data_IF_090599071564
#
_entry.id   IF_090599071564
#
_cell.length_a   1.000
_cell.length_b   1.000
_cell.length_c   1.000
_cell.angle_alpha   90.00
_cell.angle_beta   90.00
_cell.angle_gamma   90.00
#
_symmetry.space_group_name_H-M   'P 1'
#
loop_
_entity.id
_entity.type
_entity.pdbx_description
1 polymer ?
#
# COMPACT_ATOMS: atom_id res chain seq x y z
N UNK A 1 -8.98 9.38 -9.49
CA UNK A 1 -8.91 8.08 -8.85
C UNK A 1 -9.79 6.91 -9.85
N UNK A 2 -9.45 5.73 -9.34
CA UNK A 2 -10.87 4.63 -9.71
C UNK A 2 -11.05 3.79 -8.58
N UNK A 3 -12.22 3.36 -7.59
CA UNK A 3 -12.20 2.55 -7.12
C UNK A 3 -12.63 1.06 -7.82
N UNK A 4 -12.35 0.27 -7.24
CA UNK A 4 -12.94 -1.14 -8.32
C UNK A 4 -13.30 -2.02 -6.93
N UNK A 5 -14.56 -2.38 -6.53
CA UNK A 5 -15.31 -2.83 -6.11
C UNK A 5 -14.95 -4.35 -5.58
N UNK A 6 -14.14 -4.90 -5.51
CA UNK A 6 -13.77 -6.22 -5.31
C UNK A 6 -13.41 -6.76 -3.75
N UNK A 7 -14.03 -7.44 -3.01
CA UNK A 7 -13.32 -8.24 -1.71
C UNK A 7 -11.66 -8.62 -2.40
N UNK A 8 -11.16 -7.84 -1.16
CA UNK A 8 -9.47 -7.74 -0.77
C UNK A 8 -9.17 -9.78 -0.61
N UNK A 9 -8.08 -9.90 -1.50
CA UNK A 9 -7.74 -11.13 -1.11
C UNK A 9 -8.55 -12.31 -1.95
N UNK A 10 -9.52 -11.35 -3.00
CA UNK A 10 -10.43 -12.73 -3.77
C UNK A 10 -9.31 -12.70 -5.30
N UNK A 11 -9.54 -13.69 -6.13
CA UNK A 11 -8.93 -13.71 -7.44
C UNK A 11 -8.90 -12.29 -8.18
N UNK A 12 -10.03 -11.46 -8.16
CA UNK A 12 -10.58 -10.26 -8.90
C UNK A 12 -9.39 -9.30 -8.42
N UNK A 13 -9.23 -9.44 -7.02
CA UNK A 13 -8.02 -8.68 -6.27
C UNK A 13 -6.96 -8.72 -6.83
N UNK A 14 -6.41 -9.92 -7.21
CA UNK A 14 -5.45 -10.52 -7.72
C UNK A 14 -4.96 -9.88 -8.66
N UNK A 15 -6.34 -9.91 -9.80
CA UNK A 15 -6.02 -9.87 -11.20
C UNK A 15 -6.07 -8.23 -11.11
N UNK A 16 -6.67 -7.57 -10.62
CA UNK A 16 -6.71 -6.17 -10.40
C UNK A 16 -5.18 -5.38 -10.43
N UNK A 17 -4.93 -6.17 -9.40
CA UNK A 17 -3.29 -5.39 -9.25
C UNK A 17 -1.95 -6.03 -9.56
N UNK A 18 -1.99 -6.81 -10.77
CA UNK A 18 -1.19 -7.86 -11.30
C UNK A 18 -0.37 -7.05 -12.10
N UNK A 19 1.02 -7.07 -12.48
CA UNK A 19 1.87 -6.02 -13.07
C UNK A 19 1.52 -4.37 -12.52
N UNK A 20 1.02 -4.10 -11.80
CA UNK A 20 1.09 -2.63 -11.11
C UNK A 20 2.15 -2.67 -9.98
N UNK A 21 2.38 -1.47 -9.92
CA UNK A 21 3.36 -1.04 -8.49
C UNK A 21 2.12 -0.78 -7.39
N UNK A 22 1.99 -1.68 -6.67
CA UNK A 22 1.03 -1.02 -5.97
C UNK A 22 1.57 -0.48 -4.29
N UNK A 23 1.16 0.28 -3.32
CA UNK A 23 1.50 1.06 -2.23
C UNK A 23 2.37 0.30 -1.18
N UNK A 24 2.04 -0.96 -0.76
CA UNK A 24 2.94 -2.18 -0.34
C UNK A 24 4.31 -2.43 -0.92
N UNK A 25 4.19 -1.79 -2.12
CA UNK A 25 5.92 -2.97 -2.70
C UNK A 25 6.44 -1.12 -3.00
N UNK A 26 5.95 0.06 -2.17
CA UNK A 26 7.47 1.36 -2.97
C UNK A 26 8.03 1.69 -1.87
N UNK A 27 8.87 0.65 -1.06
CA UNK A 27 9.62 0.65 -0.27
C UNK A 27 10.80 0.30 -1.62
N UNK A 28 10.35 -0.61 -2.21
CA UNK A 28 11.12 -0.95 -3.54
C UNK A 28 11.59 -0.15 -4.54
N UNK A 29 10.36 1.38 -4.78
CA UNK A 29 10.96 2.22 -5.47
C UNK A 29 11.73 3.12 -4.30
N UNK A 30 11.49 3.77 -3.22
CA UNK A 30 12.16 4.59 -3.05
C UNK A 30 12.75 4.20 -1.58
N UNK A 31 13.84 4.03 -1.12
CA UNK A 31 14.09 3.44 0.29
C UNK A 31 13.57 5.04 1.33
N UNK A 32 12.73 4.27 2.40
CA UNK A 32 12.21 4.86 2.91
C UNK A 32 12.66 5.62 4.50
N UNK A 33 14.16 5.49 5.08
CA UNK A 33 14.79 5.66 5.88
C UNK A 33 15.49 7.10 5.38
N UNK A 34 16.44 6.92 4.00
CA UNK A 34 17.40 8.02 3.49
C UNK A 34 16.25 8.59 1.98
N UNK A 35 15.05 8.80 1.31
CA UNK A 35 14.96 9.04 0.67
C UNK A 35 15.16 9.30 -0.58
N UNK A 36 15.69 8.06 -0.84
CA UNK A 36 16.84 7.91 -2.14
C UNK A 36 16.18 6.68 -3.11
N UNK A 37 16.58 6.53 -4.39
CA UNK A 37 16.24 5.28 -4.93
C UNK A 37 16.28 4.34 -4.00
N UNK A 38 15.60 3.09 -4.78
CA UNK A 38 16.00 2.08 -4.09
C UNK A 38 16.68 1.18 -5.00
N UNK A 39 17.65 0.22 -4.81
CA UNK A 39 18.77 -0.97 -5.47
C UNK A 39 17.64 -1.64 -5.87
N UNK A 40 16.35 -2.16 -5.01
CA UNK A 40 15.07 -3.16 -5.06
C UNK A 40 14.62 -2.79 -6.59
N UNK A 41 14.44 -1.40 -7.00
CA UNK A 41 13.51 -0.93 -8.59
C UNK A 41 14.17 -1.88 -9.39
N UNK A 42 14.96 -2.68 -10.10
CA UNK A 42 15.40 -3.03 -10.94
C UNK A 42 14.59 -5.17 -10.75
N UNK A 43 14.71 -5.42 -9.51
CA UNK A 43 13.95 -6.65 -9.31
C UNK A 43 12.15 -6.16 -8.95
N UNK A 44 12.23 -5.62 -8.45
CA UNK A 44 10.70 -5.27 -9.00
C UNK A 44 9.74 -4.76 -10.15
N UNK A 45 10.89 -4.44 -11.16
CA UNK A 45 10.40 -4.63 -12.51
C UNK A 45 10.31 -5.58 -12.67
N UNK A 46 11.35 -6.54 -12.94
CA UNK A 46 11.22 -7.81 -13.42
C UNK A 46 10.35 -9.09 -12.84
N UNK A 47 10.01 -8.81 -11.51
CA UNK A 47 8.75 -9.10 -10.64
C UNK A 47 6.79 -8.52 -11.32
N UNK A 48 6.98 -7.54 -11.79
CA UNK A 48 5.87 -7.19 -12.65
C UNK A 48 5.79 -7.06 -14.05
N UNK A 49 6.61 -7.58 -14.72
CA UNK A 49 7.11 -7.90 -16.48
C UNK A 49 6.71 -9.33 -16.07
N UNK A 50 7.24 -10.53 -15.14
CA UNK A 50 6.76 -12.05 -14.91
C UNK A 50 5.34 -11.78 -14.53
N UNK A 51 4.72 -11.07 -13.68
CA UNK A 51 3.33 -11.24 -13.15
C UNK A 51 2.63 -10.99 -14.72
N UNK A 52 3.12 -9.99 -15.40
CA UNK A 52 2.08 -9.72 -16.43
C UNK A 52 2.28 -10.83 -17.48
N UNK A 53 3.58 -11.14 -17.73
CA UNK A 53 3.64 -12.30 -19.04
C UNK A 53 3.36 -13.56 -18.76
N UNK A 54 3.23 -14.61 -17.10
CA UNK A 54 3.02 -15.67 -17.17
C UNK A 54 1.52 -15.50 -16.83
N UNK A 55 0.93 -16.74 -16.77
CA UNK A 55 -0.33 -16.81 -16.73
C UNK A 55 -0.52 -17.22 -15.20
N UNK A 56 -1.72 -16.65 -14.52
CA UNK A 56 -2.35 -16.61 -13.31
C UNK A 56 -1.91 -17.67 -12.16
N UNK A 57 -1.46 -18.99 -12.87
CA UNK A 57 -1.13 -20.16 -12.04
C UNK A 57 -0.11 -20.17 -11.73
N UNK A 58 0.60 -19.65 -12.05
CA UNK A 58 2.43 -19.47 -12.63
C UNK A 58 3.25 -18.28 -12.31
N UNK A 59 1.68 -17.36 -11.91
CA UNK A 59 2.25 -16.17 -11.18
C UNK A 59 3.30 -16.31 -9.80
N UNK A 60 4.12 -15.25 -8.81
CA UNK A 60 4.39 -15.24 -7.99
C UNK A 60 3.48 -15.19 -6.85
N UNK A 61 3.57 -16.52 -5.90
CA UNK A 61 2.24 -16.71 -5.09
C UNK A 61 3.20 -16.61 -3.82
N UNK A 62 2.93 -15.19 -3.44
CA UNK A 62 3.35 -15.14 -2.20
C UNK A 62 2.49 -15.48 -1.08
N UNK A 63 2.83 -17.02 -0.69
CA UNK A 63 2.68 -17.49 0.42
C UNK A 63 2.04 -16.01 1.76
N UNK A 64 1.35 -16.09 2.47
CA UNK A 64 0.78 -15.59 3.71
C UNK A 64 1.42 -16.57 4.90
N UNK A 65 2.05 -15.61 6.13
CA UNK A 65 3.15 -16.53 6.81
C UNK A 65 1.80 -16.24 8.04
N UNK A 66 1.99 -17.05 9.22
CA UNK A 66 0.91 -17.06 10.56
C UNK A 66 0.58 -15.81 10.99
N UNK A 67 1.79 -14.85 11.25
CA UNK A 67 1.45 -14.04 11.89
C UNK A 67 0.81 -12.95 10.38
N UNK A 68 0.59 -12.88 8.92
CA UNK A 68 -0.49 -12.45 8.28
C UNK A 68 -1.17 -13.14 8.59
N UNK A 69 -1.67 -14.44 8.79
CA UNK A 69 -3.25 -14.94 8.81
C UNK A 69 -3.88 -14.54 10.04
N UNK A 70 -2.63 -14.23 11.29
CA UNK A 70 -3.30 -14.09 12.31
C UNK A 70 -3.89 -12.40 12.37
N UNK A 71 -3.25 -11.48 11.63
CA UNK A 71 -3.30 -10.34 11.06
C UNK A 71 -4.71 -10.18 10.47
N UNK A 72 -5.23 -11.13 9.52
CA UNK A 72 -6.45 -10.92 9.10
C UNK A 72 -7.45 -11.06 10.12
N UNK A 73 -7.53 -12.41 10.87
CA UNK A 73 -8.07 -12.23 11.87
C UNK A 73 -8.60 -11.32 12.91
N UNK A 74 -7.70 -10.36 12.61
CA UNK A 74 -7.67 -9.27 13.59
C UNK A 74 -8.30 -7.99 13.32
N UNK A 75 -7.94 -8.18 11.80
CA UNK A 75 -8.64 -7.01 11.31
C UNK A 75 -9.38 -6.28 11.45
N UNK A 76 -10.89 -6.76 11.57
CA UNK A 76 -12.02 -6.78 11.81
C UNK A 76 -11.77 -6.06 13.29
N UNK A 77 -11.53 -6.44 14.03
CA UNK A 77 -11.86 -6.51 15.49
C UNK A 77 -10.74 -4.84 15.89
N UNK A 78 -10.00 -4.52 14.90
CA UNK A 78 -8.76 -3.55 14.96
C UNK A 78 -9.47 -2.41 14.65
N UNK A 79 -10.07 -2.48 13.20
CA UNK A 79 -10.95 -1.82 12.80
C UNK A 79 -12.13 -1.06 13.10
N UNK A 80 -12.90 -2.09 14.01
CA UNK A 80 -14.16 -1.50 15.27
C UNK A 80 -13.32 -0.52 15.83
N UNK A 81 -11.92 -0.78 16.64
CA UNK A 81 -11.60 -0.21 17.61
C UNK A 81 -11.37 1.05 17.28
N UNK A 82 -10.50 1.37 16.03
CA UNK A 82 -9.91 2.51 15.21
C UNK A 82 -11.66 3.05 14.97
N UNK A 83 -12.70 2.86 14.42
CA UNK A 83 -13.55 3.45 14.21
C UNK A 83 -14.17 4.03 14.95
N UNK A 84 -14.46 3.49 16.24
CA UNK A 84 -15.29 4.04 17.59
C UNK A 84 -13.91 4.94 18.54
N UNK A 85 -13.11 5.21 18.33
CA UNK A 85 -11.81 5.37 19.37
C UNK A 85 -11.24 6.52 18.44
N UNK A 86 -10.73 6.59 17.44
CA UNK A 86 -9.96 7.23 16.71
C UNK A 86 -10.42 8.04 15.09
N UNK A 87 -11.08 7.94 15.03
CA UNK A 87 -11.91 8.01 13.38
C UNK A 87 -12.84 9.09 13.48
N UNK A 88 -12.10 10.26 12.82
CA UNK A 88 -12.97 11.44 13.10
C UNK A 88 -14.37 12.06 11.94
N UNK A 89 -14.32 10.86 11.22
CA UNK A 89 -15.32 10.87 10.03
C UNK A 89 -15.65 9.42 9.76
N UNK A 90 -16.81 9.03 8.69
CA UNK A 90 -17.16 7.95 8.55
C UNK A 90 -16.44 7.03 7.48
N UNK A 91 -16.15 5.71 8.48
CA UNK A 91 -15.36 4.80 7.89
C UNK A 91 -15.38 3.90 6.59
N UNK A 92 -14.72 4.21 5.44
CA UNK A 92 -15.34 3.14 4.32
C UNK A 92 -14.28 2.12 4.25
N UNK A 93 -14.58 0.98 4.15
CA UNK A 93 -13.76 -0.32 3.52
C UNK A 93 -13.80 -0.21 1.86
N UNK A 94 -12.93 -0.48 1.24
CA UNK A 94 -12.69 -0.37 -0.21
C UNK A 94 -11.64 -1.34 -0.73
N UNK A 95 -11.88 -1.93 -1.55
CA UNK A 95 -11.33 -3.23 -2.24
C UNK A 95 -9.77 -3.19 -3.16
N UNK A 96 -10.15 -2.32 -4.49
CA UNK A 96 -8.48 -1.62 -4.77
C UNK A 96 -9.01 0.01 -5.23
N UNK A 97 -7.78 0.83 -5.29
CA UNK A 97 -8.07 2.36 -5.59
C UNK A 97 -6.62 2.06 -6.80
N UNK A 98 -6.64 2.77 -7.35
CA UNK A 98 -6.01 3.09 -8.89
C UNK A 98 -6.40 4.54 -9.05
N UNK A 99 -4.73 5.15 -9.27
CA UNK A 99 -4.46 6.73 -9.24
C UNK A 99 -5.13 7.24 -10.58
N UNK A 100 -5.35 8.21 -10.55
CA UNK A 100 -6.15 9.29 -11.50
C UNK A 100 -5.18 8.82 -13.09
N UNK A 101 -3.87 8.53 -13.14
CA UNK A 101 -3.60 8.85 -13.84
C UNK A 101 -2.94 7.34 -14.20
N UNK A 102 -3.34 6.37 -13.50
CA UNK A 102 -3.67 4.81 -14.14
C UNK A 102 -2.23 4.02 -13.92
N UNK A 103 -1.30 4.29 -13.06
CA UNK A 103 -0.08 4.13 -13.51
C UNK A 103 0.21 3.39 -11.89
N UNK A 104 -0.42 3.16 -10.82
CA UNK A 104 -0.17 2.01 -9.86
C UNK A 104 -1.34 2.72 -8.99
N UNK A 105 -1.10 1.78 -7.94
CA UNK A 105 -2.42 1.45 -7.04
C UNK A 105 -2.43 1.08 -5.62
N UNK A 106 -3.54 1.02 -5.07
CA UNK A 106 -3.08 0.70 -3.33
C UNK A 106 -4.65 -0.58 -2.75
N UNK A 107 -4.63 -1.12 -2.06
CA UNK A 107 -4.98 -1.53 -1.09
C UNK A 107 -5.47 -0.84 0.15
N UNK A 108 -5.90 -0.13 0.63
CA UNK A 108 -6.09 0.60 1.88
C UNK A 108 -6.83 -0.29 2.82
N UNK A 109 -6.86 -0.16 3.97
CA UNK A 109 -7.85 -1.09 5.10
C UNK A 109 -8.78 -0.26 5.00
N UNK A 110 -9.24 1.15 4.77
CA UNK A 110 -10.37 2.07 4.96
C UNK A 110 -9.93 3.63 4.45
N UNK A 111 -10.87 4.13 3.85
CA UNK A 111 -10.73 5.42 3.82
C UNK A 111 -12.06 6.33 4.76
N UNK A 112 -11.53 7.63 5.46
CA UNK A 112 -12.17 7.79 5.95
C UNK A 112 -12.17 9.55 5.90
N UNK A 113 -13.47 9.37 5.72
CA UNK A 113 -14.48 10.76 5.37
C UNK A 113 -13.46 11.34 3.74
N UNK A 114 -13.43 12.18 3.39
CA UNK A 114 -12.93 12.84 2.18
C UNK A 114 -11.76 13.03 2.01
N UNK A 115 -10.90 12.82 3.37
CA UNK A 115 -9.26 13.73 3.69
C UNK A 115 -8.29 12.54 3.76
N UNK A 116 -8.93 11.60 4.43
CA UNK A 116 -7.92 10.53 4.87
C UNK A 116 -8.32 9.08 4.78
N UNK A 117 -7.44 8.46 4.79
CA UNK A 117 -7.76 7.08 5.01
C UNK A 117 -7.21 6.54 6.20
N UNK A 118 -6.66 5.05 6.70
CA UNK A 118 -6.34 4.24 7.73
C UNK A 118 -5.73 3.09 7.13
N UNK A 119 -4.50 3.02 7.04
CA UNK A 119 -3.81 1.48 7.33
C UNK A 119 -3.65 0.98 8.90
N UNK A 120 -3.85 -0.16 9.00
CA UNK A 120 -4.12 -1.25 9.84
C UNK A 120 -3.41 -2.09 10.09
N UNK A 121 -2.28 -2.05 11.33
CA UNK A 121 -1.45 -3.26 11.35
C UNK A 121 -1.77 -4.18 12.93
N UNK A 122 -2.09 -5.27 12.42
CA UNK A 122 -2.16 -6.34 13.60
C UNK A 122 -0.86 -7.11 14.04
N UNK A 123 0.49 -6.60 14.63
CA UNK A 123 1.59 -7.00 14.85
C UNK A 123 1.72 -7.88 16.15
N UNK A 124 2.67 -8.94 16.14
CA UNK A 124 2.74 -9.14 17.31
C UNK A 124 2.96 -8.34 18.96
N UNK A 125 3.20 -8.63 19.88
CA UNK A 125 2.77 -7.87 21.14
C UNK A 125 4.32 -7.38 20.86
N UNK A 126 5.58 -8.00 21.15
CA UNK A 126 6.38 -7.20 21.34
C UNK A 126 6.79 -6.26 20.16
N UNK A 127 6.28 -6.53 18.71
CA UNK A 127 6.47 -5.57 17.83
C UNK A 127 5.57 -3.94 17.81
N UNK A 128 4.05 -4.75 18.35
CA UNK A 128 3.67 -3.20 18.82
C UNK A 128 3.73 -2.31 20.09
N UNK A 129 4.52 -3.20 21.32
CA UNK A 129 5.26 -2.36 22.20
C UNK A 129 6.74 -1.50 21.79
N UNK A 130 6.80 -1.63 20.56
CA UNK A 130 8.24 -1.11 20.20
C UNK A 130 7.25 0.25 19.25
N UNK A 131 6.40 -0.33 18.72
CA UNK A 131 5.83 1.20 18.25
C UNK A 131 5.32 1.94 19.41
N UNK A 132 4.79 1.75 20.14
CA UNK A 132 4.45 2.38 20.92
C UNK A 132 5.64 3.34 21.92
N UNK A 133 6.50 2.33 22.25
CA UNK A 133 8.05 3.23 22.95
C UNK A 133 8.56 4.18 21.98
N UNK A 134 8.49 3.77 20.52
CA UNK A 134 9.40 4.81 19.42
C UNK A 134 8.58 6.47 19.17
N UNK A 135 6.84 5.71 19.37
CA UNK A 135 6.06 6.89 19.06
C UNK A 135 5.90 7.51 17.50
N UNK A 136 6.20 7.09 16.84
CA UNK A 136 6.85 7.42 15.13
C UNK A 136 6.27 6.48 14.50
N UNK A 137 6.08 6.59 13.19
CA UNK A 137 5.72 5.84 12.24
C UNK A 137 6.72 4.70 11.62
N UNK A 138 6.38 3.53 11.68
CA UNK A 138 7.15 2.80 11.67
C UNK A 138 7.94 2.94 10.52
N UNK A 139 9.13 2.13 9.97
CA UNK A 139 9.77 2.90 8.67
C UNK A 139 9.55 1.97 7.68
N UNK A 140 9.28 0.91 8.10
CA UNK A 140 8.77 -0.09 6.85
C UNK A 140 7.03 0.14 6.10
N UNK A 141 6.22 1.07 7.37
CA UNK A 141 5.27 1.43 6.18
C UNK A 141 5.33 2.86 5.61
N UNK A 142 6.19 3.40 5.84
CA UNK A 142 6.53 5.10 5.37
C UNK A 142 5.93 5.28 3.94
N UNK A 143 6.60 4.61 3.09
CA UNK A 143 5.97 4.54 2.10
C UNK A 143 4.63 3.90 1.49
N UNK A 144 4.36 2.76 2.35
CA UNK A 144 2.80 2.67 2.09
C UNK A 144 1.76 3.79 2.24
N UNK A 145 2.32 3.72 3.30
CA UNK A 145 1.17 5.13 3.88
C UNK A 145 1.16 6.65 3.57
N UNK A 146 2.41 6.86 2.66
CA UNK A 146 2.65 8.13 1.61
C UNK A 146 2.35 7.66 0.39
N UNK A 147 1.96 6.85 0.04
CA UNK A 147 1.83 6.08 -1.32
C UNK A 147 0.46 6.03 -1.26
N UNK A 148 -0.61 5.72 0.21
CA UNK A 148 -2.00 5.95 -0.39
C UNK A 148 -2.65 7.21 -0.07
N UNK A 149 -1.68 8.24 0.15
CA UNK A 149 -1.97 9.59 -0.24
C UNK A 149 -1.45 10.06 -1.46
N UNK A 150 -0.91 9.41 -2.18
CA UNK A 150 -0.17 9.94 -3.32
C UNK A 150 -1.52 9.25 -4.50
N UNK A 151 -1.62 8.07 -4.14
CA UNK A 151 -3.02 7.32 -5.00
C UNK A 151 -4.16 7.71 -4.89
N UNK A 152 -4.58 8.13 -4.00
CA UNK A 152 -5.89 8.93 -3.45
C UNK A 152 -5.85 10.17 -4.07
N UNK A 153 -4.89 10.89 -3.52
CA UNK A 153 -4.89 12.43 -3.53
C UNK A 153 -5.48 13.23 -2.36
N UNK A 154 -5.06 12.24 -1.21
CA UNK A 154 -5.78 12.76 0.19
C UNK A 154 -4.98 13.35 0.57
N UNK A 155 -5.20 14.28 1.92
CA UNK A 155 -4.04 15.55 2.57
C UNK A 155 -3.49 14.37 3.76
N UNK A 156 -4.01 13.47 4.33
CA UNK A 156 -3.52 12.53 5.51
C UNK A 156 -4.13 11.28 5.43
N UNK A 157 -3.17 10.14 5.97
CA UNK A 157 -3.69 9.05 6.37
C UNK A 157 -3.37 8.76 8.46
N UNK A 158 -4.44 7.68 8.78
CA UNK A 158 -4.74 7.22 9.82
C UNK A 158 -3.74 5.79 9.89
N UNK A 159 -2.29 5.85 10.62
CA UNK A 159 -1.54 4.50 10.85
C UNK A 159 -2.07 4.25 12.34
N UNK A 160 -2.66 2.87 12.50
CA UNK A 160 -3.19 2.25 13.45
C UNK A 160 -2.77 0.84 13.80
N UNK A 161 -1.85 0.88 14.74
CA UNK A 161 -1.35 -0.19 15.13
C UNK A 161 -2.09 -1.06 16.51
N UNK A 162 -2.89 -2.25 16.03
CA UNK A 162 -3.43 -2.93 17.56
C UNK A 162 -2.80 -4.45 17.69
N UNK A 163 -2.83 -4.18 18.94
CA UNK A 163 -2.65 -5.98 19.79
C UNK A 163 -3.59 -5.73 20.85
N UNK A 164 -4.74 -7.41 20.96
CA UNK A 164 -5.21 -7.31 21.91
C UNK A 164 -4.59 -7.56 23.03
N UNK A 165 -5.58 -6.60 24.11
CA UNK A 165 -5.23 -6.31 25.42
C UNK A 165 -4.03 -5.02 25.76
N UNK A 166 -3.48 -4.73 24.48
CA UNK A 166 -2.21 -3.77 24.69
C UNK A 166 -3.02 -2.27 24.57
N UNK A 167 -2.63 -1.16 24.92
CA UNK A 167 -3.22 -0.11 24.56
C UNK A 167 -3.24 0.37 22.93
N UNK A 168 -3.67 0.91 22.40
CA UNK A 168 -3.62 1.10 20.55
C UNK A 168 -2.51 1.68 20.33
N UNK A 169 -1.98 2.00 19.09
CA UNK A 169 -1.42 2.96 18.54
C UNK A 169 -1.35 3.82 17.89
N UNK A 170 -2.03 4.94 17.55
CA UNK A 170 -2.55 5.71 16.50
C UNK A 170 -1.43 7.19 15.79
N UNK A 171 -1.18 7.24 14.49
CA UNK A 171 -0.84 8.58 14.40
C UNK A 171 -1.44 8.97 13.58
N UNK A 172 -1.58 10.13 13.10
CA UNK A 172 -1.86 11.14 11.81
C UNK A 172 -0.61 11.38 10.82
N UNK A 173 -0.93 10.89 9.94
CA UNK A 173 0.36 11.45 8.62
C UNK A 173 0.04 12.57 7.76
N UNK A 174 0.53 13.53 8.15
CA UNK A 174 0.19 14.37 6.72
C UNK A 174 1.25 14.66 5.48
N UNK A 175 0.78 15.10 4.24
CA UNK A 175 1.46 15.10 3.12
C UNK A 175 2.84 16.55 3.46
N UNK A 176 3.94 15.67 3.21
CA UNK A 176 5.34 16.31 3.48
C UNK A 176 6.32 16.24 2.24
N UNK A 177 7.69 16.23 2.63
CA UNK A 177 8.82 17.00 1.44
C UNK A 177 9.24 15.01 1.29
N UNK A 178 8.57 14.17 2.43
CA UNK A 178 8.78 12.48 1.91
C UNK A 178 7.65 11.93 0.59
N UNK A 179 6.77 12.49 0.59
CA UNK A 179 5.58 12.56 -0.25
C UNK A 179 5.75 13.21 -1.40
N UNK A 180 6.01 13.80 -1.48
CA UNK A 180 7.06 14.82 -2.89
C UNK A 180 8.14 13.92 -3.69
N UNK A 181 8.62 13.35 -2.75
CA UNK A 181 9.95 12.73 -3.19
C UNK A 181 9.63 11.53 -3.42
N UNK A 182 8.53 10.55 -3.38
CA UNK A 182 8.30 9.20 -3.36
C UNK A 182 7.35 9.77 -4.61
N UNK A 183 6.40 10.52 -4.77
CA UNK A 183 5.73 10.73 -5.82
C UNK A 183 6.37 10.96 -7.56
N UNK A 184 7.86 11.69 -6.89
CA UNK A 184 8.79 12.40 -8.10
C UNK A 184 9.01 10.74 -8.79
N UNK A 185 10.03 9.85 -7.52
CA UNK A 185 10.42 8.73 -8.05
C UNK A 185 9.59 7.30 -8.77
N UNK A 186 8.38 7.48 -7.98
CA UNK A 186 7.30 7.08 -8.49
C UNK A 186 7.34 7.09 -10.02
N UNK A 187 7.16 8.21 -10.58
CA UNK A 187 7.00 8.77 -12.01
C UNK A 187 8.33 8.05 -12.89
N UNK A 188 9.70 8.45 -12.34
CA UNK A 188 10.48 7.80 -12.59
C UNK A 188 11.08 6.51 -12.93
N UNK A 189 10.30 5.95 -11.92
CA UNK A 189 9.88 4.14 -11.37
C UNK A 189 9.12 3.25 -12.82
N UNK A 190 8.41 4.54 -13.13
CA UNK A 190 7.27 4.09 -14.01
C UNK A 190 7.49 3.98 -16.00
N UNK A 191 8.40 5.39 -15.97
CA UNK A 191 9.03 5.68 -17.32
C UNK A 191 9.79 4.52 -17.27
N UNK A 192 10.78 4.11 -16.59
CA UNK A 192 11.49 2.51 -16.37
C UNK A 192 11.13 1.13 -16.78
N UNK A 193 9.87 1.19 -15.95
CA UNK A 193 9.09 0.45 -16.18
C UNK A 193 7.88 0.34 -17.51
N UNK A 194 7.86 1.23 -17.97
CA UNK A 194 7.45 0.72 -19.08
C UNK A 194 8.23 0.80 -20.77
N UNK A 195 9.47 1.48 -20.41
CA UNK A 195 10.68 1.22 -21.53
C UNK A 195 10.80 -0.37 -21.65
N UNK A 196 10.91 -0.96 -20.52
CA UNK A 196 11.42 -2.48 -20.03
C UNK A 196 9.73 -3.33 -20.59
N UNK A 197 8.84 -2.76 -20.58
CA UNK A 197 7.18 -3.16 -20.79
C UNK A 197 7.26 -3.21 -22.31
N UNK A 198 7.74 -2.57 -23.16
CA UNK A 198 8.10 -2.10 -24.23
C UNK A 198 9.20 -3.02 -25.48
N UNK A 199 10.43 -3.36 -24.49
CA UNK A 199 11.33 -4.52 -25.41
C UNK A 199 10.32 -6.24 -25.07
N UNK A 200 9.70 -6.16 -24.59
CA UNK A 200 8.74 -7.54 -24.10
C UNK A 200 7.13 -7.66 -25.03
N UNK A 201 7.16 -6.05 -25.94
CA UNK A 201 6.43 -6.37 -26.73
C UNK A 201 4.57 -6.32 -26.38
N UNK A 202 4.95 -5.33 -25.02
CA UNK A 202 3.97 -4.96 -24.44
C UNK A 202 3.63 -3.79 -23.79
N UNK A 203 2.09 -2.96 -24.30
CA UNK A 203 1.54 -1.84 -24.18
C UNK A 203 2.22 -1.20 -22.62
N UNK A 204 2.43 -0.01 -22.85
CA UNK A 204 2.76 0.92 -21.63
C UNK A 204 1.66 0.82 -20.41
N UNK A 205 1.87 0.79 -19.15
CA UNK A 205 0.70 1.70 -18.23
C UNK A 205 0.25 2.90 -18.37
N UNK A 206 -1.00 3.39 -18.57
CA UNK A 206 -1.34 4.40 -18.44
C UNK A 206 -1.39 5.19 -20.02
N UNK A 207 -1.37 4.03 -20.69
CA UNK A 207 -1.70 4.87 -21.99
C UNK A 207 -3.31 4.64 -22.06
N UNK A 208 -3.80 5.74 -22.60
CA UNK A 208 -5.39 5.78 -22.78
C UNK A 208 -4.88 4.64 -24.02
N UNK A 209 -6.22 3.68 -24.17
CA UNK A 209 -6.67 3.34 -25.33
C UNK A 209 -6.76 4.27 -26.88
#
# INVERSE_FOLDING_TARGET
>A
MQTLDVQQRSQQWYDARRGMATCSRFDSILTPKTAKPSSAQETLINELLAETMLPPEQGVIRGMTAEMEQGVILEAEARCCFELEFAKAPVKEVGFIIASNGLYGGSPDALVGEDSGCEIKCPTGPVHISYLREGVLPSEYKCQVHGYMIVTGRKQWDFFSYCRNLPPFHLTINRDEFTAKLEAELTNFVAKYNAERVKFGLTPIGANP
#
